data_IF_409423970807
#
_entry.id   IF_409423970807
#
_cell.length_a   1.000
_cell.length_b   1.000
_cell.length_c   1.000
_cell.angle_alpha   90.00
_cell.angle_beta   90.00
_cell.angle_gamma   90.00
#
_symmetry.space_group_name_H-M   'P 1'
#
loop_
_entity.id
_entity.type
_entity.pdbx_description
1 polymer ?
#
# COMPACT_ATOMS: atom_id res chain seq x y z
N UNK A 1 -2.88 -18.28 3.98
CA UNK A 1 -3.51 -16.69 3.91
C UNK A 1 -2.42 -16.18 3.10
N UNK A 2 -1.03 -16.27 3.37
CA UNK A 2 0.17 -15.70 2.95
C UNK A 2 -0.05 -16.26 1.10
N UNK A 3 -0.05 -17.88 0.37
CA UNK A 3 0.31 -18.41 -0.79
C UNK A 3 -0.92 -17.69 -1.37
N UNK A 4 -2.29 -17.62 -0.87
CA UNK A 4 -3.68 -17.37 -1.63
C UNK A 4 -3.40 -16.09 -2.31
N UNK A 5 -2.60 -14.96 -0.79
CA UNK A 5 -2.47 -13.76 -1.44
C UNK A 5 -1.15 -13.44 -2.17
N UNK A 6 -0.20 -14.12 -2.42
CA UNK A 6 0.62 -14.78 -3.36
C UNK A 6 0.18 -15.13 -4.85
N UNK A 7 -1.17 -15.87 -4.89
CA UNK A 7 -1.24 -16.12 -6.07
C UNK A 7 -2.32 -15.24 -6.69
N UNK A 8 -2.60 -14.41 -5.98
CA UNK A 8 -3.67 -13.14 -6.18
C UNK A 8 -2.68 -12.35 -6.87
N UNK A 9 -1.33 -12.05 -6.61
CA UNK A 9 -0.41 -11.11 -7.18
C UNK A 9 0.05 -11.35 -7.97
N UNK A 10 0.44 -12.94 -8.41
CA UNK A 10 0.80 -13.34 -9.80
C UNK A 10 -0.20 -13.07 -10.91
N UNK A 11 -1.82 -13.09 -10.54
CA UNK A 11 -2.58 -12.67 -11.40
C UNK A 11 -2.71 -11.48 -11.94
N UNK A 12 -2.75 -10.75 -10.89
CA UNK A 12 -2.51 -9.39 -11.22
C UNK A 12 -1.20 -9.17 -12.49
N UNK A 13 -0.75 -9.46 -13.25
CA UNK A 13 0.68 -9.14 -13.59
C UNK A 13 -0.21 -9.53 -15.59
N UNK A 14 -1.00 -10.04 -15.41
CA UNK A 14 -1.88 -10.34 -16.38
C UNK A 14 -3.52 -9.63 -16.92
N UNK A 15 -3.44 -8.95 -15.87
CA UNK A 15 -4.88 -7.82 -15.91
C UNK A 15 -4.92 -6.81 -15.71
N UNK A 16 -4.37 -6.54 -17.15
CA UNK A 16 -4.61 -4.74 -17.56
C UNK A 16 -5.66 -3.88 -16.94
N UNK A 17 -7.17 -4.24 -16.64
CA UNK A 17 -7.83 -3.35 -16.15
C UNK A 17 -7.98 -3.43 -14.51
N UNK A 18 -6.54 -4.06 -13.78
CA UNK A 18 -6.77 -4.49 -12.37
C UNK A 18 -7.27 -3.13 -11.35
N UNK A 19 -7.10 -2.24 -11.70
CA UNK A 19 -7.85 -1.01 -11.22
C UNK A 19 -9.37 -0.38 -11.46
N UNK A 20 -9.72 -1.30 -12.61
CA UNK A 20 -11.65 -1.09 -12.43
C UNK A 20 -12.22 -2.75 -12.02
N UNK A 21 -11.85 -2.91 -11.22
CA UNK A 21 -12.04 -4.57 -10.34
C UNK A 21 -13.66 -5.01 -10.86
N UNK A 22 -14.34 -6.18 -11.48
CA UNK A 22 -15.65 -6.58 -11.37
C UNK A 22 -15.51 -6.57 -9.93
N UNK A 23 -17.26 -6.96 -9.96
CA UNK A 23 -17.68 -7.12 -8.41
C UNK A 23 -17.44 -8.80 -7.94
N UNK A 24 -17.12 -9.48 -8.85
CA UNK A 24 -16.49 -11.05 -8.17
C UNK A 24 -15.07 -10.68 -7.75
N UNK A 25 -13.99 -10.11 -8.77
CA UNK A 25 -12.81 -9.76 -8.34
C UNK A 25 -12.81 -8.88 -7.35
N UNK A 26 -13.73 -7.80 -6.77
CA UNK A 26 -13.62 -7.32 -5.70
C UNK A 26 -13.73 -8.05 -4.44
N UNK A 27 -14.77 -8.80 -4.41
CA UNK A 27 -15.40 -9.99 -3.51
C UNK A 27 -13.97 -11.04 -3.08
N UNK A 28 -13.04 -11.66 -3.95
CA UNK A 28 -11.94 -12.42 -3.80
C UNK A 28 -11.14 -11.23 -3.60
N UNK A 29 -10.57 -10.47 -3.51
CA UNK A 29 -9.74 -9.40 -3.22
C UNK A 29 -10.23 -9.10 -1.51
N UNK A 30 -11.27 -8.55 -1.09
CA UNK A 30 -11.45 -8.93 -0.04
C UNK A 30 -11.67 -9.96 0.90
N UNK A 31 -11.64 -11.16 0.64
CA UNK A 31 -11.70 -11.99 1.47
C UNK A 31 -9.78 -13.15 1.77
N UNK A 32 -9.46 -11.81 0.78
CA UNK A 32 -7.51 -12.10 1.34
C UNK A 32 -7.08 -11.47 2.37
N UNK A 33 -6.62 -12.20 2.67
CA UNK A 33 -5.74 -11.48 4.65
C UNK A 33 -6.70 -10.90 5.04
N UNK A 34 -7.71 -11.52 5.20
CA UNK A 34 -8.72 -11.11 6.18
C UNK A 34 -9.27 -12.06 7.11
N UNK A 35 -8.33 -12.80 7.88
CA UNK A 35 -8.83 -13.26 8.89
C UNK A 35 -9.99 -13.54 9.95
N UNK A 36 -9.69 -12.21 10.28
CA UNK A 36 -10.97 -11.58 11.45
C UNK A 36 -12.21 -11.04 11.13
N UNK A 37 -11.98 -10.93 9.86
CA UNK A 37 -12.99 -10.60 8.76
C UNK A 37 -13.43 -8.96 9.61
N UNK A 38 -12.59 -8.44 9.62
CA UNK A 38 -12.25 -6.92 10.19
C UNK A 38 -12.36 -5.94 8.86
N UNK A 39 -11.08 -6.61 8.14
CA UNK A 39 -10.79 -6.21 6.76
C UNK A 39 -9.09 -5.92 7.06
N UNK A 40 -8.75 -5.76 8.07
CA UNK A 40 -7.17 -5.42 8.52
C UNK A 40 -6.01 -6.47 8.21
N UNK A 41 -5.62 -5.96 6.91
CA UNK A 41 -4.29 -7.13 6.76
C UNK A 41 -3.06 -7.24 7.46
N UNK A 42 -2.68 -6.08 8.23
CA UNK A 42 -1.36 -6.07 8.56
C UNK A 42 -1.73 -4.74 9.30
N UNK A 43 0.18 -4.19 9.69
CA UNK A 43 0.10 -2.90 10.19
C UNK A 43 1.51 -2.64 9.52
N UNK A 44 1.58 -1.21 9.15
CA UNK A 44 2.74 -0.07 8.80
C UNK A 44 3.65 0.72 9.88
N UNK A 45 4.58 -0.04 9.75
CA UNK A 45 5.31 0.67 10.92
C UNK A 45 7.03 1.94 10.30
N UNK A 46 6.40 3.16 10.02
CA UNK A 46 7.35 4.28 9.77
C UNK A 46 8.04 4.97 10.97
N UNK A 47 9.18 4.48 11.24
CA UNK A 47 10.12 4.85 12.63
C UNK A 47 10.23 6.61 12.20
N UNK A 48 10.86 7.16 11.47
CA UNK A 48 11.36 8.50 11.69
C UNK A 48 9.58 9.45 11.63
N UNK A 49 8.70 9.23 11.60
CA UNK A 49 7.76 10.30 11.73
C UNK A 49 6.99 9.25 12.69
N UNK A 50 7.16 8.54 13.67
CA UNK A 50 6.35 7.73 14.67
C UNK A 50 5.20 7.22 14.38
N UNK A 51 5.09 6.93 13.07
CA UNK A 51 3.46 6.12 12.35
C UNK A 51 3.67 4.81 12.55
N UNK A 52 2.41 4.39 13.47
CA UNK A 52 1.97 2.92 13.59
C UNK A 52 0.58 2.90 13.01
N UNK A 53 0.19 2.26 11.76
CA UNK A 53 -0.80 2.30 11.55
C UNK A 53 -1.42 0.87 10.85
N UNK A 54 -2.85 0.43 11.39
CA UNK A 54 -3.72 -0.28 10.46
C UNK A 54 -3.74 -0.67 9.06
N UNK A 55 -3.50 -1.25 8.18
CA UNK A 55 -3.53 -1.50 6.64
C UNK A 55 -4.78 -2.31 6.67
N UNK A 56 -6.15 -1.86 5.79
CA UNK A 56 -7.45 -2.16 5.53
C UNK A 56 -7.32 -2.64 3.95
N UNK A 57 -8.48 -3.16 3.89
CA UNK A 57 -9.26 -3.64 2.62
C UNK A 57 -9.60 -2.19 1.53
N UNK A 58 -8.95 -2.01 0.89
CA UNK A 58 -9.53 -0.57 -0.38
C UNK A 58 -9.37 0.77 0.40
N UNK A 59 -9.65 1.36 -0.55
CA UNK A 59 -8.95 3.30 0.05
C UNK A 59 -10.75 4.22 0.07
N UNK A 60 -11.71 3.18 0.78
CA UNK A 60 -12.94 3.96 0.59
C UNK A 60 -12.95 4.91 1.74
N UNK A 61 -13.64 5.71 2.11
CA UNK A 61 -13.43 7.12 2.95
C UNK A 61 -13.22 6.78 4.32
N UNK A 62 -14.38 5.28 4.87
CA UNK A 62 -14.47 5.16 6.12
C UNK A 62 -13.25 4.43 6.24
N UNK A 63 -12.71 3.83 5.73
CA UNK A 63 -10.75 2.96 5.89
C UNK A 63 -9.94 3.89 6.21
N UNK A 64 -10.12 5.15 5.70
CA UNK A 64 -9.03 6.24 5.71
C UNK A 64 -9.30 6.93 6.96
N UNK A 65 -10.59 7.14 7.34
CA UNK A 65 -10.63 8.05 8.58
C UNK A 65 -10.02 7.12 9.76
N UNK A 66 -10.30 6.05 9.59
CA UNK A 66 -9.19 4.70 11.01
C UNK A 66 -7.87 4.14 10.93
N UNK A 67 -7.67 4.40 9.77
CA UNK A 67 -6.35 3.88 9.52
C UNK A 67 -5.52 4.15 7.79
N UNK A 68 -4.81 3.18 7.15
CA UNK A 68 -4.00 2.93 6.15
C UNK A 68 -4.73 2.19 4.86
N UNK A 69 -4.85 2.29 3.72
CA UNK A 69 -6.01 1.52 2.57
C UNK A 69 -5.34 1.27 1.98
N UNK A 70 -5.44 -0.18 1.43
CA UNK A 70 -4.99 -0.99 0.50
C UNK A 70 -5.66 -0.51 -0.79
N UNK A 71 -5.17 -0.08 -2.09
CA UNK A 71 -5.51 0.22 -3.31
C UNK A 71 -5.97 -1.14 -3.93
N UNK A 72 -7.25 -1.24 -3.92
CA UNK A 72 -7.59 -2.76 -4.65
C UNK A 72 -6.95 -2.10 -6.25
N UNK A 73 -6.46 -3.70 -7.00
CA UNK A 73 -5.81 -3.33 -8.09
C UNK A 73 -4.39 -3.66 -7.85
N UNK A 74 -3.68 -2.99 -6.58
CA UNK A 74 -2.24 -3.07 -6.44
C UNK A 74 -1.83 -4.59 -5.85
N UNK A 75 -0.60 -4.51 -5.60
CA UNK A 75 -0.21 -5.94 -5.15
C UNK A 75 -0.58 -6.11 -3.84
N UNK A 76 -1.12 -7.15 -3.35
CA UNK A 76 -1.19 -7.46 -1.76
C UNK A 76 0.29 -6.93 -1.71
N UNK A 77 0.05 -6.68 0.26
CA UNK A 77 0.95 -6.37 0.92
C UNK A 77 2.10 -7.68 1.45
N UNK A 78 2.01 -8.43 0.47
CA UNK A 78 3.31 -9.97 1.33
C UNK A 78 4.35 -10.35 0.21
N UNK A 79 5.05 -8.74 -0.15
CA UNK A 79 6.52 -8.97 -1.12
C UNK A 79 6.64 -9.51 -2.62
N UNK A 80 7.52 -9.85 -2.67
CA UNK A 80 8.11 -10.69 -3.30
C UNK A 80 8.10 -10.02 -5.21
N UNK A 81 9.15 -10.59 -6.08
CA UNK A 81 9.35 -10.01 -7.64
C UNK A 81 8.00 -10.17 -8.04
N UNK A 82 8.05 -8.67 -9.72
CA UNK A 82 7.21 -8.15 -9.66
C UNK A 82 5.62 -8.38 -9.01
N UNK A 83 5.75 -7.39 -7.92
CA UNK A 83 4.92 -6.89 -7.03
C UNK A 83 4.71 -5.23 -6.89
N UNK A 84 4.17 -4.38 -6.60
CA UNK A 84 3.85 -3.17 -6.82
C UNK A 84 2.54 -2.93 -5.64
N UNK A 85 3.03 -2.50 -4.61
CA UNK A 85 1.85 -2.36 -2.83
C UNK A 85 1.61 -0.74 -3.05
N UNK A 86 0.08 -0.79 -2.89
CA UNK A 86 -0.39 0.78 -3.09
C UNK A 86 -0.85 1.07 -2.06
N UNK A 87 -0.07 1.35 -0.74
CA UNK A 87 -1.07 2.34 0.70
C UNK A 87 -1.70 4.07 0.51
N UNK A 88 -2.28 3.87 1.05
CA UNK A 88 -2.71 5.20 1.05
C UNK A 88 -3.19 5.27 2.32
N UNK A 89 -3.09 6.70 2.76
CA UNK A 89 -3.56 7.41 3.85
C UNK A 89 -4.30 8.92 3.73
N UNK A 90 -4.93 9.31 4.74
CA UNK A 90 -5.00 10.54 4.99
C UNK A 90 -4.10 11.57 5.49
N UNK A 91 -4.22 13.23 4.99
CA UNK A 91 -3.37 13.99 5.58
C UNK A 91 -3.87 15.17 6.93
N UNK A 92 -3.80 15.38 7.79
CA UNK A 92 -4.58 16.60 8.32
C UNK A 92 -5.88 16.45 9.36
N UNK A 93 -6.10 14.90 9.48
CA UNK A 93 -7.22 15.10 10.46
C UNK A 93 -6.23 14.89 11.81
N UNK A 94 -7.24 15.99 12.63
CA UNK A 94 -6.74 15.91 14.10
C UNK A 94 -6.64 14.55 14.77
N UNK A 95 -7.58 13.47 14.56
CA UNK A 95 -7.45 12.49 14.96
C UNK A 95 -6.88 11.11 14.79
N UNK A 96 -6.41 11.46 13.73
CA UNK A 96 -5.33 10.49 12.61
C UNK A 96 -4.32 11.09 12.17
N UNK A 97 -3.43 10.29 12.99
CA UNK A 97 -1.71 10.99 12.28
C UNK A 97 -1.35 9.97 11.05
N UNK A 98 -2.28 9.56 10.87
CA UNK A 98 -2.03 8.94 9.56
C UNK A 98 -0.99 9.50 8.48
N UNK A 99 -1.18 9.91 7.22
CA UNK A 99 0.10 10.12 6.71
C UNK A 99 0.69 11.40 6.39
N UNK A 100 0.25 12.15 7.94
CA UNK A 100 0.62 13.95 8.15
C UNK A 100 1.91 14.16 7.75
N UNK A 101 2.66 13.42 8.57
CA UNK A 101 3.79 13.69 8.15
C UNK A 101 4.81 13.43 7.10
N UNK A 102 4.38 12.24 6.20
CA UNK A 102 4.78 11.41 5.06
C UNK A 102 6.13 12.68 4.67
N UNK A 103 5.67 13.62 3.81
CA UNK A 103 6.62 14.96 3.63
C UNK A 103 8.12 14.67 4.03
N UNK A 104 7.82 14.03 5.29
CA UNK A 104 9.09 14.02 6.20
C UNK A 104 10.17 13.49 5.80
N UNK A 105 9.79 11.97 4.92
CA UNK A 105 10.37 11.08 4.40
C UNK A 105 11.65 11.64 3.75
N UNK A 106 12.87 10.94 3.56
CA UNK A 106 13.77 11.47 2.65
C UNK A 106 14.09 10.01 2.03
N UNK A 107 15.10 10.14 1.22
CA UNK A 107 15.74 8.92 0.11
C UNK A 107 16.35 8.10 1.71
N UNK A 108 15.98 6.88 1.53
CA UNK A 108 17.40 6.46 2.53
C UNK A 108 16.14 5.83 3.75
N UNK A 109 15.47 6.69 4.13
CA UNK A 109 14.73 6.21 5.34
C UNK A 109 13.95 4.78 5.01
N UNK A 110 12.99 4.33 5.69
CA UNK A 110 12.98 2.89 6.17
C UNK A 110 11.47 2.70 6.43
N UNK A 111 10.46 1.94 6.18
CA UNK A 111 9.34 1.59 6.63
C UNK A 111 9.76 0.12 6.81
N UNK A 112 8.49 -0.25 7.94
CA UNK A 112 8.31 -1.80 7.48
C UNK A 112 6.59 -2.50 7.30
N UNK A 113 5.81 -3.34 7.04
CA UNK A 113 4.57 -3.95 6.46
C UNK A 113 4.90 -5.46 7.51
N UNK A 114 3.79 -5.46 8.41
CA UNK A 114 3.88 -6.75 9.34
C UNK A 114 2.50 -7.17 8.71
N UNK A 115 2.55 -8.25 8.10
CA UNK A 115 1.63 -8.48 7.47
C UNK A 115 1.59 -10.40 7.50
N UNK A 116 0.66 -10.71 8.56
CA UNK A 116 0.84 -12.30 8.82
C UNK A 116 1.89 -12.90 9.31
N UNK A 117 2.44 -12.39 9.79
CA UNK A 117 3.71 -13.15 10.66
C UNK A 117 5.13 -12.74 9.60
N UNK A 118 4.77 -12.27 8.88
CA UNK A 118 5.88 -11.70 8.14
C UNK A 118 6.22 -10.17 7.89
N UNK A 119 7.81 -9.62 7.81
CA UNK A 119 7.83 -8.21 8.35
C UNK A 119 8.96 -7.78 6.98
N UNK A 120 8.23 -7.06 6.43
CA UNK A 120 8.57 -6.84 4.36
C UNK A 120 9.30 -5.11 4.96
N UNK A 121 10.49 -5.07 4.47
CA UNK A 121 11.16 -3.68 5.10
C UNK A 121 11.72 -3.26 3.80
N UNK A 122 10.66 -1.80 3.42
CA UNK A 122 11.28 -1.11 1.89
C UNK A 122 12.19 0.21 2.52
N UNK A 123 12.90 0.72 2.07
CA UNK A 123 13.55 1.56 1.60
C UNK A 123 12.99 3.04 0.73
N UNK A 124 13.01 3.79 0.89
CA UNK A 124 12.62 4.73 0.39
C UNK A 124 13.56 5.27 -0.89
N UNK A 125 13.53 5.61 -1.71
CA UNK A 125 14.11 5.51 -2.78
C UNK A 125 13.57 6.60 -3.82
N UNK A 126 12.44 6.85 -4.23
CA UNK A 126 11.94 7.86 -4.78
C UNK A 126 10.86 8.70 -3.94
N UNK A 127 10.90 10.24 -4.14
CA UNK A 127 9.89 10.73 -3.64
C UNK A 127 9.35 11.72 -4.74
N UNK A 128 8.03 11.68 -5.18
CA UNK A 128 7.20 12.49 -6.34
C UNK A 128 5.90 13.08 -5.69
N UNK A 129 5.68 14.06 -6.50
CA UNK A 129 4.26 14.57 -6.14
C UNK A 129 3.80 14.28 -7.92
N UNK A 130 2.34 13.84 -7.75
CA UNK A 130 1.39 13.21 -9.26
C UNK A 130 0.21 14.01 -9.19
N UNK A 131 -0.22 13.97 -10.16
CA UNK A 131 -1.48 14.23 -10.41
C UNK A 131 -2.46 13.03 -10.14
N UNK A 132 -3.41 12.87 -9.63
CA UNK A 132 -4.82 11.58 -9.00
C UNK A 132 -4.97 11.06 -10.19
N UNK A 133 -4.63 11.66 -11.67
CA UNK A 133 -5.25 10.27 -12.73
C UNK A 133 -3.84 9.50 -13.27
N UNK A 134 -2.96 10.14 -12.79
CA UNK A 134 -0.97 8.85 -13.02
C UNK A 134 -0.93 8.48 -12.62
N UNK A 135 -1.37 7.15 -13.08
CA UNK A 135 -0.93 5.87 -12.63
C UNK A 135 0.12 5.22 -13.17
N UNK A 136 0.80 6.07 -13.61
CA UNK A 136 1.83 5.65 -14.29
C UNK A 136 2.98 4.75 -13.21
N UNK A 137 2.95 5.81 -12.48
CA UNK A 137 4.25 5.21 -11.28
C UNK A 137 3.43 4.21 -10.60
N UNK A 138 2.05 3.85 -10.64
CA UNK A 138 1.75 2.59 -9.52
C UNK A 138 2.13 1.34 -10.36
N UNK A 139 2.62 1.24 -11.65
CA UNK A 139 2.84 0.07 -12.76
C UNK A 139 3.92 -0.89 -11.94
N UNK A 140 3.30 -2.66 -11.32
CA UNK A 140 4.19 -3.62 -11.90
C UNK A 140 5.69 -3.31 -12.76
N UNK A 141 6.41 -3.34 -11.71
CA UNK A 141 7.94 -3.55 -12.61
C UNK A 141 8.43 -4.77 -12.58
N UNK A 142 8.77 -5.23 -13.64
CA UNK A 142 9.36 -7.46 -13.56
C UNK A 142 10.86 -6.90 -12.75
N UNK A 143 10.95 -7.96 -11.86
CA UNK A 143 11.69 -8.22 -11.14
C UNK A 143 11.74 -7.65 -9.71
N UNK A 144 11.00 -6.30 -9.65
CA UNK A 144 11.14 -5.17 -8.40
C UNK A 144 10.07 -5.69 -7.24
N UNK A 145 10.19 -5.14 -6.58
CA UNK A 145 9.10 -5.31 -5.12
C UNK A 145 9.29 -3.72 -4.84
N UNK A 146 8.07 -2.89 -4.83
CA UNK A 146 8.03 -2.32 -4.67
C UNK A 146 6.61 -1.76 -3.88
N UNK A 147 6.93 -0.77 -3.03
CA UNK A 147 5.37 -0.42 -2.29
C UNK A 147 5.78 0.92 -2.18
N UNK A 148 4.19 1.82 -2.42
CA UNK A 148 4.15 2.84 -2.86
C UNK A 148 3.28 3.62 -1.81
N UNK A 149 3.74 4.67 -1.17
CA UNK A 149 2.89 5.32 0.10
C UNK A 149 2.79 6.60 -0.21
N UNK A 150 0.74 6.79 -0.20
CA UNK A 150 0.35 8.35 -1.00
C UNK A 150 -0.63 8.73 0.21
N UNK A 151 -0.43 10.08 0.18
CA UNK A 151 -1.94 10.78 0.84
C UNK A 151 -1.77 12.11 -0.06
N UNK A 152 -3.22 12.55 0.18
CA UNK A 152 -4.00 13.35 -0.54
C UNK A 152 -3.35 14.72 0.39
N UNK A 153 -3.42 15.81 -0.67
CA UNK A 153 -2.97 17.39 0.16
C UNK A 153 -4.05 17.78 -0.77
N UNK A 154 -3.99 19.41 0.03
CA UNK A 154 -5.04 20.28 -1.39
C UNK A 154 -4.23 20.76 -2.15
N UNK A 155 -3.23 20.59 -2.24
CA UNK A 155 -2.06 20.44 -3.09
C UNK A 155 -1.56 20.15 -4.48
N UNK A 156 -2.66 18.22 -4.20
CA UNK A 156 -1.82 17.72 -5.45
C UNK A 156 -1.85 15.98 -3.88
N UNK A 157 -1.06 14.92 -5.04
CA UNK A 157 -0.49 13.41 -4.19
C UNK A 157 0.77 13.71 -4.30
N UNK A 158 1.28 13.56 -2.60
CA UNK A 158 2.58 13.17 -2.58
C UNK A 158 3.00 11.67 -2.94
N UNK A 159 3.58 11.20 -3.34
CA UNK A 159 4.10 9.17 -3.75
C UNK A 159 5.35 9.21 -2.89
N UNK A 160 5.64 8.44 -2.40
CA UNK A 160 6.94 7.91 -2.08
C UNK A 160 7.14 6.22 -2.58
N UNK A 161 7.81 6.27 -3.66
CA UNK A 161 8.62 5.01 -3.74
C UNK A 161 9.55 3.92 -3.07
N UNK A 162 9.53 3.04 -2.98
CA UNK A 162 10.34 2.19 -2.24
C UNK A 162 10.76 1.24 -2.70
N UNK A 163 12.01 0.19 -2.69
CA UNK A 163 12.25 -1.40 -3.09
C UNK A 163 12.26 -1.91 -1.32
N UNK A 164 11.91 -3.43 -1.54
CA UNK A 164 12.13 -3.93 -0.67
C UNK A 164 14.11 -4.28 -0.75
N UNK A 165 13.97 -4.73 0.96
CA UNK A 165 14.96 -4.95 1.17
C UNK A 165 15.28 -6.04 1.60
N UNK A 166 16.54 -7.30 1.26
CA UNK A 166 16.64 -8.54 1.80
C UNK A 166 16.69 -8.88 3.25
N UNK A 167 16.12 -9.81 3.51
CA UNK A 167 16.21 -10.21 5.08
C UNK A 167 16.37 -11.40 4.95
#
# INVERSE_FOLDING_TARGET
AIDAAKAYNEALLSNAGRFTPTEEELNTYKSLLNADSTGMMGYIEIPEIRCELAIYHTVEESVLQVGIGHLEGSSLPVGGSGTHCVLSGHRGLPSAQLFTKLDRLKKGDIFTLHVYGQVLTYEVDQIAIVEPEDYGLLQIEEGQDLCTLFTCTPYGITVSYTHLRAH
#
